data_IF_232587990983
#
_entry.id   IF_232587990983
#
_cell.length_a   1.000
_cell.length_b   1.000
_cell.length_c   1.000
_cell.angle_alpha   90.00
_cell.angle_beta   90.00
_cell.angle_gamma   90.00
#
_symmetry.space_group_name_H-M   'P 1'
#
loop_
_entity.id
_entity.type
_entity.pdbx_description
1 polymer ?
#
# COMPACT_ATOMS: atom_id res chain seq x y z
N UNK A 1 18.12 5.69 -3.52
CA UNK A 1 16.79 5.60 -3.24
C UNK A 1 15.86 5.45 -4.41
N UNK A 2 15.14 4.57 -4.58
CA UNK A 2 14.69 4.79 -5.78
C UNK A 2 13.39 4.82 -6.00
N UNK A 3 12.49 5.07 -6.93
CA UNK A 3 10.98 5.34 -6.71
C UNK A 3 10.32 4.57 -8.06
N UNK A 4 9.30 3.93 -7.63
CA UNK A 4 8.36 3.15 -8.53
C UNK A 4 6.96 3.62 -8.24
N UNK A 5 6.25 3.88 -9.30
CA UNK A 5 4.25 3.40 -9.12
C UNK A 5 4.44 2.04 -9.43
N UNK A 6 3.51 1.99 -8.43
CA UNK A 6 2.69 0.42 -8.29
C UNK A 6 1.34 0.64 -7.99
N UNK A 7 0.67 -0.36 -8.77
CA UNK A 7 -0.93 -0.46 -8.39
C UNK A 7 -0.98 -0.88 -7.21
N UNK A 8 -2.34 -0.51 -6.43
CA UNK A 8 -2.41 -1.69 -5.02
C UNK A 8 -2.18 -2.89 -5.15
N UNK A 9 -2.41 -3.68 -6.45
CA UNK A 9 -2.54 -5.09 -6.73
C UNK A 9 -1.08 -5.35 -6.91
N UNK A 10 -0.15 -4.59 -7.63
CA UNK A 10 1.47 -5.07 -7.31
C UNK A 10 2.01 -5.03 -5.97
N UNK A 11 1.33 -4.03 -4.85
CA UNK A 11 2.11 -4.48 -3.93
C UNK A 11 1.09 -5.96 -2.72
N UNK A 12 0.11 -6.01 -3.23
CA UNK A 12 -0.72 -6.96 -2.66
C UNK A 12 -0.41 -8.67 -3.06
N UNK A 13 -0.11 -8.98 -4.52
CA UNK A 13 0.04 -9.62 -5.08
C UNK A 13 1.21 -10.37 -5.10
N UNK A 14 1.75 -9.83 -4.82
CA UNK A 14 3.37 -9.95 -4.84
C UNK A 14 3.67 -11.02 -3.99
N UNK A 15 4.26 -12.39 -3.94
CA UNK A 15 5.44 -13.09 -2.79
C UNK A 15 6.07 -12.57 -2.25
N UNK A 16 5.79 -11.47 -1.48
CA UNK A 16 6.64 -10.89 -0.60
C UNK A 16 5.70 -10.74 0.72
N UNK A 17 7.07 -10.48 2.13
CA UNK A 17 6.44 -9.80 2.91
C UNK A 17 6.78 -8.43 3.48
N UNK A 18 5.91 -7.66 4.08
CA UNK A 18 5.64 -6.80 4.80
C UNK A 18 5.84 -6.40 6.17
N UNK A 19 6.82 -6.02 6.80
CA UNK A 19 7.10 -5.87 7.99
C UNK A 19 7.38 -4.93 8.85
N UNK A 20 6.17 -4.40 9.64
CA UNK A 20 5.97 -3.67 10.74
C UNK A 20 7.13 -3.11 11.94
N UNK A 21 8.17 -2.79 11.99
CA UNK A 21 9.02 -2.77 13.17
C UNK A 21 8.56 -2.54 14.65
N UNK A 22 9.15 -3.21 15.42
CA UNK A 22 8.22 -3.22 16.40
C UNK A 22 8.58 -1.26 16.94
N UNK A 23 9.44 -0.56 16.74
CA UNK A 23 9.51 0.66 16.91
C UNK A 23 8.47 1.87 16.07
N UNK A 24 7.83 0.84 15.54
CA UNK A 24 6.83 2.29 14.59
C UNK A 24 5.86 2.60 15.67
N UNK A 25 5.39 3.71 15.52
CA UNK A 25 3.81 4.29 16.28
C UNK A 25 2.61 3.36 16.25
N UNK A 26 2.14 3.14 16.56
CA UNK A 26 0.76 2.48 17.06
C UNK A 26 -0.23 3.16 15.85
N UNK A 27 -0.79 2.07 15.37
CA UNK A 27 -1.90 2.16 14.09
C UNK A 27 -3.10 3.18 15.07
N UNK A 28 -3.08 4.28 14.25
CA UNK A 28 -4.24 5.57 15.40
C UNK A 28 -5.18 6.33 14.04
N UNK A 29 -5.59 5.31 13.05
CA UNK A 29 -6.01 6.01 12.40
C UNK A 29 -7.37 6.02 12.60
N UNK A 30 -8.74 6.72 12.63
CA UNK A 30 -10.16 7.03 13.44
C UNK A 30 -11.04 6.88 11.94
N UNK A 31 -11.52 6.26 12.52
CA UNK A 31 -13.04 6.19 10.92
C UNK A 31 -13.59 7.49 10.18
N UNK A 32 -13.52 8.63 10.75
CA UNK A 32 -13.42 10.07 10.48
C UNK A 32 -12.61 10.54 9.91
N UNK A 33 -11.32 10.66 10.20
CA UNK A 33 -10.39 11.49 9.76
C UNK A 33 -9.61 10.45 8.78
N UNK A 34 -9.59 9.21 8.41
CA UNK A 34 -9.11 8.09 7.53
C UNK A 34 -9.37 7.46 7.05
N UNK A 35 -10.81 6.78 7.88
CA UNK A 35 -11.70 5.19 6.76
C UNK A 35 -12.45 5.79 5.94
N UNK A 36 -13.38 7.03 6.40
CA UNK A 36 -14.76 6.92 5.87
C UNK A 36 -13.47 7.88 4.41
N UNK A 37 -12.82 9.04 4.19
CA UNK A 37 -12.33 9.61 3.11
C UNK A 37 -12.15 8.32 2.41
N UNK A 38 -10.59 7.57 2.95
CA UNK A 38 -10.31 6.67 1.97
C UNK A 38 -11.22 5.44 1.50
N UNK A 39 -12.43 5.61 1.59
CA UNK A 39 -13.80 4.65 1.44
C UNK A 39 -13.87 5.02 0.78
N UNK A 40 -14.85 6.44 0.71
CA UNK A 40 -15.25 7.21 -0.22
C UNK A 40 -14.39 7.41 -2.18
N UNK A 41 -12.85 7.53 -1.88
CA UNK A 41 -12.22 7.81 -2.74
C UNK A 41 -12.70 5.92 -3.57
N UNK A 42 -12.08 4.97 -2.84
CA UNK A 42 -12.22 4.23 -3.22
C UNK A 42 -13.68 3.97 -4.35
N UNK A 43 -15.03 4.14 -3.73
CA UNK A 43 -16.25 3.99 -4.24
C UNK A 43 -16.65 4.89 -5.25
N UNK A 44 -16.13 6.23 -5.19
CA UNK A 44 -15.89 7.10 -6.44
C UNK A 44 -15.54 6.19 -7.42
N UNK A 45 -14.03 5.72 -7.53
CA UNK A 45 -13.55 5.37 -8.46
C UNK A 45 -14.53 4.18 -8.94
N UNK A 46 -14.81 3.27 -8.32
CA UNK A 46 -15.48 2.34 -8.42
C UNK A 46 -16.77 2.35 -9.24
N UNK A 47 -17.31 2.98 -9.10
CA UNK A 47 -18.68 3.64 -9.48
C UNK A 47 -18.53 4.40 -11.05
N UNK A 48 -17.58 5.14 -10.71
CA UNK A 48 -17.22 5.84 -12.24
C UNK A 48 -16.47 4.62 -13.17
N UNK A 49 -16.01 3.71 -13.05
CA UNK A 49 -15.62 2.43 -13.20
C UNK A 49 -17.12 2.23 -14.01
N UNK A 50 -18.21 1.68 -13.32
CA UNK A 50 -19.21 0.92 -13.54
C UNK A 50 -20.30 1.89 -14.71
N UNK A 51 -19.75 3.02 -14.59
CA UNK A 51 -20.46 3.68 -15.31
C UNK A 51 -19.74 3.73 -16.68
N UNK A 52 -19.00 3.14 -17.08
CA UNK A 52 -17.79 3.35 -18.15
C UNK A 52 -17.32 4.62 -18.60
N UNK A 53 -17.10 5.17 -17.08
CA UNK A 53 -16.59 6.63 -17.23
C UNK A 53 -14.98 6.24 -17.53
N UNK A 54 -13.57 7.43 -18.57
CA UNK A 54 -12.65 7.08 -18.26
C UNK A 54 -12.01 7.30 -16.59
N UNK A 55 -11.31 6.66 -16.05
CA UNK A 55 -11.35 6.53 -14.83
C UNK A 55 -9.42 6.95 -14.70
N UNK A 56 -9.32 7.85 -13.89
CA UNK A 56 -7.97 8.57 -14.16
C UNK A 56 -7.44 7.56 -12.83
N UNK A 57 -5.91 7.23 -12.59
CA UNK A 57 -5.39 6.54 -11.72
C UNK A 57 -5.61 7.85 -10.02
N UNK A 58 -5.94 7.12 -8.80
CA UNK A 58 -5.78 7.76 -7.64
C UNK A 58 -4.80 7.83 -7.09
N UNK A 59 -3.98 8.53 -6.38
CA UNK A 59 -2.67 8.46 -5.69
C UNK A 59 -2.89 7.88 -4.49
N UNK A 60 -2.55 7.06 -3.86
CA UNK A 60 -3.12 6.81 -2.17
C UNK A 60 -1.57 6.99 -1.26
N UNK A 61 -0.79 6.96 -1.99
CA UNK A 61 0.10 8.04 -1.16
C UNK A 61 1.60 7.52 -0.93
N UNK A 62 2.48 7.20 -0.69
CA UNK A 62 3.85 7.04 -1.01
C UNK A 62 4.62 5.72 0.51
N UNK A 63 4.55 4.07 -0.12
CA UNK A 63 5.60 3.75 1.08
C UNK A 63 6.84 3.67 1.09
N UNK A 64 7.62 3.50 2.18
CA UNK A 64 9.05 3.38 1.86
C UNK A 64 9.44 2.54 2.64
N UNK A 65 10.65 1.38 1.61
CA UNK A 65 10.68 -0.02 2.14
C UNK A 65 12.02 -0.19 1.97
N UNK A 66 12.04 -0.53 2.99
CA UNK A 66 13.81 -1.06 3.01
C UNK A 66 13.73 -2.73 2.66
N UNK A 67 14.79 -3.21 1.49
CA UNK A 67 14.37 -4.67 1.37
C UNK A 67 15.82 -5.30 2.52
N UNK A 68 15.03 -6.30 3.39
CA UNK A 68 16.03 -7.77 4.14
C UNK A 68 16.83 -8.24 2.93
N UNK A 69 18.54 -7.88 3.11
CA UNK A 69 19.28 -8.41 2.42
C UNK A 69 19.23 -10.20 2.75
N UNK A 70 19.42 -11.14 2.12
CA UNK A 70 19.89 -12.48 2.74
C UNK A 70 18.45 -13.17 2.99
N UNK A 71 17.16 -12.75 2.34
CA UNK A 71 16.52 -13.89 2.37
C UNK A 71 17.22 -15.16 1.33
N UNK A 72 17.74 -16.06 2.24
CA UNK A 72 18.47 -17.48 1.47
C UNK A 72 17.21 -18.47 1.47
N UNK A 73 17.53 -19.64 0.36
CA UNK A 73 16.41 -20.84 0.91
C UNK A 73 15.29 -20.80 -0.17
N UNK A 74 14.00 -21.14 0.66
CA UNK A 74 13.18 -21.35 0.46
C UNK A 74 12.04 -19.49 1.44
N UNK A 75 12.81 -18.97 1.26
CA UNK A 75 12.58 -17.84 2.22
C UNK A 75 11.48 -16.94 1.42
N UNK A 76 10.18 -16.20 1.90
CA UNK A 76 9.51 -15.25 0.70
C UNK A 76 10.40 -13.80 1.16
N UNK A 77 10.85 -13.39 0.21
CA UNK A 77 11.12 -11.74 0.18
C UNK A 77 10.72 -10.89 1.52
N UNK A 78 11.35 -10.31 2.26
CA UNK A 78 10.66 -9.38 3.08
C UNK A 78 11.29 -7.79 3.28
N UNK A 79 10.28 -6.89 3.37
CA UNK A 79 10.64 -5.89 3.18
C UNK A 79 10.19 -5.11 4.59
N UNK A 80 11.08 -4.15 4.95
CA UNK A 80 10.68 -3.55 6.73
C UNK A 80 9.73 -2.22 5.95
N UNK A 81 8.82 -2.17 6.42
CA UNK A 81 7.88 -0.25 6.43
C UNK A 81 8.66 0.51 7.54
N UNK A 82 9.19 1.66 6.70
CA UNK A 82 9.86 1.97 7.48
C UNK A 82 8.95 3.88 7.43
N UNK A 83 7.96 4.17 6.45
CA UNK A 83 7.06 4.76 6.40
C UNK A 83 5.88 4.60 5.61
N UNK A 84 4.47 5.47 5.91
CA UNK A 84 3.43 4.63 4.95
C UNK A 84 2.16 5.16 5.10
#
# INVERSE_FOLDING_TARGET
MQVHSKSIFDVFDSKRRYLVPLFQRQYVWSKEAQWEPLWEDIKSKACAKLENRDVAPHFLGALVLDQIRGTYGNAVPAHIIIDG
#
